data_IF_129481449214
#
_entry.id   IF_129481449214
#
_cell.length_a   1.000
_cell.length_b   1.000
_cell.length_c   1.000
_cell.angle_alpha   90.00
_cell.angle_beta   90.00
_cell.angle_gamma   90.00
#
_symmetry.space_group_name_H-M   'P 1'
#
loop_
_entity.id
_entity.type
_entity.pdbx_description
1 polymer ?
#
# COMPACT_ATOMS: atom_id res chain seq x y z
N UNK A 1 -52.58 -36.73 -79.55
CA UNK A 1 -51.99 -35.36 -79.37
C UNK A 1 -52.00 -34.52 -78.42
N UNK A 2 -51.97 -34.24 -77.44
CA UNK A 2 -52.37 -33.47 -76.57
C UNK A 2 -50.54 -33.52 -75.30
N UNK A 3 -50.04 -31.94 -75.70
CA UNK A 3 -49.05 -31.58 -74.69
C UNK A 3 -49.45 -30.99 -72.94
N UNK A 4 -48.36 -31.36 -72.62
CA UNK A 4 -48.42 -30.74 -71.11
C UNK A 4 -47.39 -30.75 -70.74
N UNK A 5 -47.21 -28.72 -70.47
CA UNK A 5 -46.02 -28.38 -70.02
C UNK A 5 -45.59 -28.30 -68.02
N UNK A 6 -44.76 -28.84 -68.18
CA UNK A 6 -44.39 -29.09 -67.21
C UNK A 6 -43.64 -27.56 -66.30
N UNK A 7 -44.58 -27.05 -65.57
CA UNK A 7 -44.28 -26.17 -65.38
C UNK A 7 -43.31 -26.21 -63.73
N UNK A 8 -42.35 -26.12 -63.55
CA UNK A 8 -41.41 -25.85 -62.38
C UNK A 8 -41.50 -24.44 -61.13
N UNK A 9 -42.17 -24.54 -60.46
CA UNK A 9 -42.30 -23.82 -59.39
C UNK A 9 -41.28 -23.94 -58.46
N UNK A 10 -40.55 -22.75 -58.18
CA UNK A 10 -39.18 -23.21 -57.46
C UNK A 10 -39.79 -22.26 -56.33
N UNK A 11 -39.90 -22.56 -55.43
CA UNK A 11 -39.66 -22.31 -54.11
C UNK A 11 -38.87 -22.28 -52.90
N UNK A 12 -38.52 -20.56 -53.19
CA UNK A 12 -37.47 -20.44 -52.62
C UNK A 12 -37.70 -20.17 -50.74
N UNK A 13 -37.65 -21.24 -50.12
CA UNK A 13 -37.65 -21.52 -48.72
C UNK A 13 -36.57 -20.45 -48.09
N UNK A 14 -36.98 -19.53 -47.57
CA UNK A 14 -36.56 -18.37 -46.76
C UNK A 14 -36.17 -19.27 -45.45
N UNK A 15 -34.97 -19.47 -45.17
CA UNK A 15 -34.76 -20.50 -43.59
C UNK A 15 -34.71 -19.12 -42.67
N UNK A 16 -35.47 -19.07 -42.11
CA UNK A 16 -35.45 -17.77 -40.73
C UNK A 16 -34.73 -18.81 -39.81
N UNK A 17 -33.53 -18.33 -39.55
CA UNK A 17 -32.73 -18.42 -38.15
C UNK A 17 -33.31 -17.86 -37.56
N UNK A 18 -34.11 -18.96 -36.24
CA UNK A 18 -34.52 -18.34 -35.24
C UNK A 18 -33.13 -18.66 -34.06
N UNK A 19 -32.60 -17.85 -33.75
CA UNK A 19 -31.72 -17.30 -32.35
C UNK A 19 -32.92 -17.45 -31.39
N UNK A 20 -32.66 -18.46 -31.27
CA UNK A 20 -33.35 -18.72 -29.26
C UNK A 20 -33.07 -17.49 -28.63
N UNK A 21 -34.48 -17.47 -27.97
CA UNK A 21 -33.90 -16.43 -26.59
C UNK A 21 -32.93 -16.97 -26.02
N UNK A 22 -31.62 -15.55 -25.64
CA UNK A 22 -31.04 -16.00 -24.77
C UNK A 22 -31.38 -16.22 -23.35
N UNK A 23 -31.12 -17.79 -22.76
CA UNK A 23 -31.82 -17.38 -21.70
C UNK A 23 -31.36 -16.20 -20.69
N UNK A 24 -32.12 -15.51 -19.72
CA UNK A 24 -31.73 -14.09 -19.10
C UNK A 24 -31.64 -15.20 -18.08
N UNK A 25 -29.74 -15.29 -17.74
CA UNK A 25 -29.26 -15.81 -16.82
C UNK A 25 -30.11 -14.61 -15.69
N UNK A 26 -31.21 -15.51 -14.93
CA UNK A 26 -31.79 -14.57 -13.77
C UNK A 26 -30.55 -14.19 -12.41
N UNK A 27 -30.91 -13.27 -12.44
CA UNK A 27 -30.00 -12.54 -10.96
C UNK A 27 -30.92 -13.18 -9.57
N UNK A 28 -30.04 -13.77 -9.06
CA UNK A 28 -30.00 -13.97 -7.81
C UNK A 28 -30.73 -13.14 -6.92
N UNK A 29 -31.41 -13.27 -5.85
CA UNK A 29 -31.52 -12.08 -4.65
C UNK A 29 -30.84 -12.11 -3.67
N UNK A 30 -30.34 -11.16 -2.85
CA UNK A 30 -29.30 -11.49 -1.98
C UNK A 30 -30.04 -12.74 -0.68
N UNK A 31 -31.31 -12.75 -0.71
CA UNK A 31 -31.00 -13.99 0.08
C UNK A 31 -31.42 -15.20 -0.91
N UNK A 32 -30.89 -15.76 -1.78
CA UNK A 32 -31.07 -16.93 -2.68
C UNK A 32 -29.45 -16.94 -2.52
N UNK A 33 -28.46 -15.80 -2.85
CA UNK A 33 -27.06 -16.35 -2.74
C UNK A 33 -26.72 -15.93 -1.11
N UNK A 34 -27.52 -15.59 0.23
CA UNK A 34 -27.40 -16.10 1.31
C UNK A 34 -27.12 -17.74 1.46
N UNK A 35 -28.30 -18.14 1.22
CA UNK A 35 -28.57 -19.66 1.00
C UNK A 35 -27.61 -20.08 0.92
N UNK A 36 -27.44 -20.08 -0.59
CA UNK A 36 -25.88 -20.72 -1.16
C UNK A 36 -25.04 -20.90 -0.53
N UNK A 37 -24.56 -19.74 -0.05
CA UNK A 37 -22.79 -19.47 0.74
C UNK A 37 -23.46 -20.19 1.81
N UNK A 38 -24.22 -20.27 2.73
CA UNK A 38 -24.85 -21.20 3.83
C UNK A 38 -24.30 -22.77 3.56
N UNK A 39 -24.93 -23.40 2.43
CA UNK A 39 -25.49 -24.53 2.34
C UNK A 39 -23.57 -24.99 1.37
N UNK A 40 -22.53 -24.28 0.33
CA UNK A 40 -21.28 -24.11 0.24
C UNK A 40 -20.73 -24.21 2.17
N UNK A 41 -20.70 -23.61 2.52
CA UNK A 41 -19.90 -23.36 3.80
C UNK A 41 -20.48 -24.98 4.80
N UNK A 42 -21.48 -25.14 4.67
CA UNK A 42 -22.11 -26.60 5.41
C UNK A 42 -21.25 -27.80 4.71
N UNK A 43 -21.53 -28.14 3.45
CA UNK A 43 -21.13 -28.52 2.56
C UNK A 43 -19.39 -28.94 2.64
N UNK A 44 -18.74 -27.45 3.13
CA UNK A 44 -17.43 -27.99 3.08
C UNK A 44 -17.06 -28.56 4.65
N UNK A 45 -17.57 -27.88 5.76
CA UNK A 45 -17.62 -28.54 7.21
C UNK A 45 -17.70 -29.75 6.95
N UNK A 46 -18.96 -30.67 6.11
CA UNK A 46 -19.52 -31.63 6.85
C UNK A 46 -18.10 -32.95 5.78
N UNK A 47 -18.04 -32.15 5.00
CA UNK A 47 -17.21 -33.36 3.97
C UNK A 47 -15.53 -33.32 4.25
N UNK A 48 -15.24 -32.03 4.12
CA UNK A 48 -13.64 -31.74 4.41
C UNK A 48 -12.96 -33.13 5.30
N UNK A 49 -11.79 -33.67 5.11
CA UNK A 49 -11.09 -34.44 5.35
C UNK A 49 -10.61 -34.17 6.66
N UNK A 50 -9.71 -32.80 7.10
CA UNK A 50 -9.24 -32.10 7.96
C UNK A 50 -10.35 -31.55 8.17
N UNK A 51 -10.43 -31.52 10.06
CA UNK A 51 -11.37 -30.56 10.52
C UNK A 51 -10.49 -28.84 10.55
N UNK A 52 -11.56 -28.08 9.33
CA UNK A 52 -11.09 -26.70 9.33
C UNK A 52 -12.19 -26.11 10.23
N UNK A 53 -11.10 -24.73 10.73
CA UNK A 53 -11.85 -23.71 11.66
C UNK A 53 -13.27 -22.97 10.69
N UNK A 54 -14.52 -23.15 11.46
CA UNK A 54 -15.53 -22.46 10.65
C UNK A 54 -15.19 -20.98 10.26
N UNK A 55 -14.69 -20.30 11.91
CA UNK A 55 -13.96 -18.67 11.72
C UNK A 55 -13.29 -18.72 10.72
N UNK A 56 -12.24 -19.69 10.31
CA UNK A 56 -11.02 -19.10 9.59
C UNK A 56 -11.71 -19.15 7.88
N UNK A 57 -12.62 -20.00 7.64
CA UNK A 57 -13.55 -20.71 6.58
C UNK A 57 -14.28 -18.86 5.99
N UNK A 58 -14.66 -18.58 7.59
CA UNK A 58 -15.69 -17.07 7.49
C UNK A 58 -14.95 -15.98 7.14
N UNK A 59 -13.61 -15.92 7.51
CA UNK A 59 -12.61 -14.70 7.50
C UNK A 59 -12.24 -14.78 5.90
N UNK A 60 -11.75 -15.83 5.60
CA UNK A 60 -11.56 -16.15 4.13
C UNK A 60 -12.70 -15.58 3.11
N UNK A 61 -13.44 -15.70 3.43
CA UNK A 61 -15.11 -15.35 2.40
C UNK A 61 -15.27 -14.11 2.75
N UNK A 62 -14.88 -13.30 4.15
CA UNK A 62 -14.93 -11.96 4.43
C UNK A 62 -13.34 -11.20 3.70
N UNK A 63 -12.34 -11.30 3.51
CA UNK A 63 -11.21 -11.34 2.89
C UNK A 63 -11.59 -11.38 1.54
N UNK A 64 -12.03 -12.10 0.39
CA UNK A 64 -12.42 -12.33 -0.53
C UNK A 64 -13.61 -11.58 -0.97
N UNK A 65 -14.13 -10.96 0.07
CA UNK A 65 -15.29 -10.27 -0.44
C UNK A 65 -14.31 -8.37 -0.68
N UNK A 66 -13.90 -8.30 0.70
CA UNK A 66 -13.48 -6.69 0.52
C UNK A 66 -12.39 -6.52 -0.42
N UNK A 67 -11.51 -7.58 -0.38
CA UNK A 67 -10.48 -8.03 -1.66
C UNK A 67 -11.52 -7.59 -3.32
N UNK A 68 -12.54 -7.89 -3.57
CA UNK A 68 -13.33 -7.86 -4.40
C UNK A 68 -13.52 -6.72 -5.08
N UNK A 69 -13.98 -5.65 -3.61
CA UNK A 69 -14.74 -4.73 -3.78
C UNK A 69 -13.77 -3.10 -3.83
N UNK A 70 -12.64 -3.58 -3.37
CA UNK A 70 -11.21 -2.49 -3.46
C UNK A 70 -10.30 -3.21 -2.92
N UNK A 71 -9.02 -3.60 -3.92
CA UNK A 71 -7.53 -4.16 -3.63
C UNK A 71 -6.82 -3.55 -2.50
N UNK A 72 -7.23 -2.54 -2.30
CA UNK A 72 -6.34 -1.77 -1.23
C UNK A 72 -6.76 -2.16 -0.13
N UNK A 73 -8.29 -2.44 0.45
CA UNK A 73 -8.86 -2.81 1.45
C UNK A 73 -8.46 -4.00 1.93
N UNK A 74 -8.81 -4.01 3.23
CA UNK A 74 -8.38 -5.11 4.20
C UNK A 74 -9.19 -5.15 5.34
N UNK A 75 -9.25 -6.47 5.76
CA UNK A 75 -10.09 -7.01 6.98
C UNK A 75 -8.91 -7.36 8.39
N UNK A 76 -8.83 -6.52 9.63
CA UNK A 76 -8.29 -6.80 10.70
C UNK A 76 -8.97 -7.77 11.92
N UNK A 77 -9.04 -8.98 11.13
CA UNK A 77 -9.98 -9.51 12.27
C UNK A 77 -9.17 -9.13 13.78
N UNK A 78 -9.64 -8.72 14.97
CA UNK A 78 -9.25 -8.85 16.10
C UNK A 78 -7.84 -10.12 16.04
N UNK A 79 -8.41 -11.53 16.16
CA UNK A 79 -7.63 -12.26 16.64
C UNK A 79 -6.05 -12.36 16.09
N UNK A 80 -5.70 -12.09 15.45
CA UNK A 80 -4.69 -11.58 14.77
C UNK A 80 -3.66 -10.65 14.93
N UNK A 81 -3.96 -9.47 15.71
CA UNK A 81 -3.24 -8.65 16.71
C UNK A 81 -2.57 -9.26 17.67
N UNK A 82 -1.50 -9.06 17.85
CA UNK A 82 -0.58 -9.50 19.51
C UNK A 82 -0.66 -8.43 20.37
N UNK A 83 -2.21 -7.82 20.80
CA UNK A 83 -2.29 -7.05 21.80
C UNK A 83 -1.32 -6.14 22.28
N UNK A 84 -0.67 -7.12 23.11
CA UNK A 84 0.47 -6.53 23.84
C UNK A 84 1.62 -5.85 23.01
N UNK A 85 2.14 -6.59 22.09
CA UNK A 85 2.61 -6.13 21.31
C UNK A 85 2.30 -4.69 20.85
N UNK A 86 1.36 -4.53 20.52
CA UNK A 86 0.58 -3.60 19.78
C UNK A 86 0.56 -2.68 21.08
N UNK A 87 0.39 -2.60 21.66
CA UNK A 87 0.39 -1.85 23.42
C UNK A 87 1.81 -1.17 22.88
N UNK A 88 2.77 -2.37 23.02
CA UNK A 88 4.55 -2.10 23.87
C UNK A 88 4.71 -1.35 22.62
N UNK A 89 4.25 -1.78 21.45
CA UNK A 89 4.72 -0.23 20.55
C UNK A 89 4.46 1.27 20.53
N UNK A 90 3.18 1.68 20.87
CA UNK A 90 2.91 2.59 21.40
C UNK A 90 2.57 3.39 22.55
N UNK A 91 3.21 2.32 23.65
CA UNK A 91 3.85 3.05 24.45
C UNK A 91 5.19 2.69 24.35
N UNK A 92 6.01 2.98 22.96
CA UNK A 92 7.50 3.00 22.92
C UNK A 92 8.42 2.49 23.41
N UNK A 93 7.77 1.08 23.63
CA UNK A 93 8.53 -0.20 24.20
C UNK A 93 9.35 -1.05 23.05
N UNK A 94 8.48 -1.11 22.24
CA UNK A 94 8.91 -1.93 20.95
C UNK A 94 9.52 -0.76 19.43
N UNK A 95 10.48 -0.96 19.01
CA UNK A 95 10.65 -0.50 17.82
C UNK A 95 10.54 -1.24 16.26
N UNK A 96 10.13 -0.55 15.83
CA UNK A 96 9.94 -1.15 13.86
C UNK A 96 11.17 -1.46 13.27
N UNK A 97 10.99 -2.27 12.25
CA UNK A 97 12.02 -2.05 11.26
C UNK A 97 11.79 -1.23 10.42
N UNK A 98 12.62 -0.09 10.03
CA UNK A 98 12.34 1.83 9.61
C UNK A 98 12.00 0.90 7.69
N UNK A 99 11.00 0.07 7.33
CA UNK A 99 11.10 -0.39 6.10
C UNK A 99 9.06 0.10 5.95
N UNK A 100 9.01 0.91 5.13
CA UNK A 100 7.74 0.38 4.58
C UNK A 100 7.00 -0.61 3.61
N UNK A 101 5.84 -1.12 3.92
CA UNK A 101 5.45 -2.13 3.52
C UNK A 101 3.97 -1.70 2.54
N UNK A 102 3.63 -2.23 1.57
CA UNK A 102 2.12 -2.20 1.00
C UNK A 102 1.77 -3.44 0.68
N UNK A 103 0.94 -3.80 0.68
CA UNK A 103 0.44 -5.41 0.22
C UNK A 103 -0.24 -5.00 -1.09
N UNK A 104 0.15 -6.33 -2.16
CA UNK A 104 -0.05 -6.35 -3.62
C UNK A 104 -0.36 -7.82 -4.02
N UNK A 105 -1.78 -7.73 -4.41
CA UNK A 105 -2.02 -9.57 -4.37
C UNK A 105 -1.56 -9.98 -3.23
N UNK A 106 -1.98 -9.03 -2.07
CA UNK A 106 -1.64 -10.41 -0.86
C UNK A 106 -0.47 -10.09 0.08
N UNK A 107 0.63 -10.06 -1.28
CA UNK A 107 2.26 -10.08 -0.67
C UNK A 107 2.76 -8.87 -0.02
N UNK A 108 3.32 -8.50 0.99
CA UNK A 108 4.11 -7.51 1.31
C UNK A 108 5.29 -6.78 0.56
N UNK A 109 5.07 -5.84 -0.23
CA UNK A 109 6.33 -5.58 -1.28
C UNK A 109 6.65 -3.94 -0.62
N UNK A 110 7.98 -3.81 -0.44
CA UNK A 110 8.73 -2.80 0.08
C UNK A 110 8.15 -1.43 -0.80
N UNK A 111 8.06 -0.78 -0.07
CA UNK A 111 7.65 0.90 -0.65
C UNK A 111 8.82 2.08 -0.49
N UNK A 112 9.39 1.83 0.53
CA UNK A 112 10.39 2.90 1.11
C UNK A 112 10.93 2.14 2.27
N UNK A 113 12.52 2.79 2.32
CA UNK A 113 13.15 2.10 3.22
C UNK A 113 13.75 3.98 3.69
N UNK A 114 13.42 3.69 5.08
CA UNK A 114 13.59 5.07 5.45
C UNK A 114 15.15 5.18 5.92
N UNK A 115 15.30 6.79 4.99
CA UNK A 115 16.82 7.38 4.79
C UNK A 115 17.59 7.42 6.43
N UNK A 116 18.70 7.19 5.87
CA UNK A 116 19.58 7.55 7.47
C UNK A 116 19.87 6.48 8.12
N UNK A 117 18.58 5.61 8.32
CA UNK A 117 18.49 4.38 9.11
C UNK A 117 19.64 3.15 8.65
N UNK A 118 20.11 2.25 9.61
CA UNK A 118 21.18 0.80 9.52
C UNK A 118 20.05 0.16 8.47
N UNK A 119 18.61 0.15 8.32
CA UNK A 119 18.50 -0.47 6.96
C UNK A 119 18.70 -0.04 5.69
N UNK A 120 18.92 0.95 5.37
CA UNK A 120 19.19 2.02 4.58
C UNK A 120 20.32 1.61 3.58
N UNK A 121 21.00 0.93 4.81
CA UNK A 121 22.31 0.57 4.26
C UNK A 121 22.69 -1.05 3.76
N UNK A 122 21.44 -1.99 3.57
CA UNK A 122 21.21 -3.28 3.29
C UNK A 122 21.02 -3.67 1.93
N UNK A 123 21.14 -2.47 0.94
CA UNK A 123 20.42 -2.55 0.00
C UNK A 123 19.43 -2.88 -0.37
N UNK A 124 18.26 -2.99 0.56
CA UNK A 124 16.43 -2.93 0.57
C UNK A 124 16.38 -2.16 -0.62
N UNK A 125 15.13 -2.51 -2.22
CA UNK A 125 15.26 -1.53 -2.79
C UNK A 125 13.07 -1.86 -3.05
N UNK A 126 12.84 -0.43 -3.16
CA UNK A 126 11.09 -0.37 -3.57
C UNK A 126 11.00 -1.95 -4.54
N UNK A 127 10.09 -2.32 -4.46
CA UNK A 127 9.51 -3.31 -5.11
C UNK A 127 10.34 -4.76 -4.45
N UNK A 128 11.16 -4.58 -3.35
CA UNK A 128 11.34 -5.99 -2.96
C UNK A 128 10.02 -6.81 -2.91
N UNK A 129 9.86 -7.92 -2.66
CA UNK A 129 8.77 -8.56 -1.89
C UNK A 129 9.53 -9.38 -0.41
N UNK A 130 8.49 -9.29 0.56
CA UNK A 130 9.08 -10.11 1.63
C UNK A 130 7.97 -11.16 1.47
N UNK A 131 9.16 -12.68 1.55
CA UNK A 131 8.75 -13.91 1.61
C UNK A 131 8.73 -14.52 2.78
N UNK A 132 9.88 -14.19 3.50
CA UNK A 132 10.52 -15.01 5.33
C UNK A 132 10.56 -14.13 5.68
N UNK A 133 10.62 -14.01 7.43
CA UNK A 133 11.31 -13.42 8.55
C UNK A 133 11.53 -14.34 9.12
N UNK A 134 12.87 -14.36 10.18
CA UNK A 134 13.08 -15.12 10.69
C UNK A 134 13.53 -16.32 10.22
N UNK A 135 13.40 -16.97 8.82
CA UNK A 135 12.95 -18.37 7.97
C UNK A 135 11.86 -18.68 8.60
N UNK A 136 10.41 -18.15 8.81
CA UNK A 136 9.38 -18.48 8.60
C UNK A 136 8.44 -17.68 7.75
N UNK A 137 7.54 -18.39 6.70
CA UNK A 137 7.06 -17.21 5.87
C UNK A 137 6.02 -16.12 6.42
N UNK A 138 6.32 -15.32 6.06
CA UNK A 138 5.16 -14.11 6.38
C UNK A 138 4.20 -14.51 6.44
N UNK A 139 3.01 -14.41 7.61
CA UNK A 139 2.02 -15.01 7.79
C UNK A 139 0.99 -13.34 8.08
N UNK A 140 1.32 -11.96 8.03
CA UNK A 140 0.74 -11.18 8.51
C UNK A 140 0.18 -10.81 6.77
N UNK A 141 -1.31 -10.30 6.64
CA UNK A 141 -2.22 -10.12 5.97
C UNK A 141 -2.21 -8.19 5.69
N UNK A 142 -1.90 -7.40 6.62
CA UNK A 142 -1.57 -5.84 6.11
C UNK A 142 -0.34 -6.04 6.47
N UNK A 143 -0.45 -4.23 6.22
CA UNK A 143 0.97 -3.75 6.61
C UNK A 143 1.15 -3.13 8.19
N UNK A 144 0.13 -2.97 8.64
CA UNK A 144 -0.64 -2.77 10.08
C UNK A 144 0.71 -4.09 10.74
N UNK A 145 -0.30 -5.10 10.56
CA UNK A 145 0.04 -6.36 11.12
C UNK A 145 1.63 -6.96 11.15
N UNK A 146 2.09 -6.39 9.82
CA UNK A 146 3.45 -6.66 9.58
C UNK A 146 4.21 -5.91 10.29
N UNK A 147 3.60 -4.43 10.55
CA UNK A 147 4.98 -4.23 11.67
C UNK A 147 4.79 -3.90 12.68
N UNK A 148 3.36 -4.24 13.57
CA UNK A 148 3.60 -5.42 14.75
C UNK A 148 4.42 -6.35 14.89
N UNK A 149 4.06 -7.56 13.87
CA UNK A 149 4.68 -9.05 13.76
C UNK A 149 6.51 -8.39 14.06
N UNK A 150 6.90 -7.45 12.61
CA UNK A 150 8.16 -7.18 13.33
C UNK A 150 8.75 -6.79 14.04
N UNK A 151 8.04 -6.03 15.32
CA UNK A 151 8.48 -4.78 16.10
C UNK A 151 9.53 -5.83 17.30
N UNK A 152 9.93 -5.31 17.65
CA UNK A 152 11.01 -5.99 18.76
C UNK A 152 11.82 -4.83 19.58
N UNK A 153 12.50 -5.08 20.54
CA UNK A 153 13.42 -4.56 21.10
C UNK A 153 14.32 -3.54 20.30
N UNK A 154 14.83 -2.70 21.03
CA UNK A 154 15.71 -1.32 20.46
C UNK A 154 16.77 -2.11 20.05
N UNK A 155 17.42 -1.93 18.61
CA UNK A 155 18.36 -2.04 18.39
C UNK A 155 18.58 -3.91 18.00
N UNK A 156 17.91 -4.84 18.32
CA UNK A 156 17.92 -5.98 18.07
C UNK A 156 17.60 -6.14 16.59
N UNK A 157 18.10 -7.09 16.11
CA UNK A 157 18.15 -7.50 14.60
C UNK A 157 16.91 -8.69 13.99
N UNK A 158 16.38 -8.73 12.70
CA UNK A 158 15.50 -10.02 12.75
C UNK A 158 16.10 -10.20 10.67
N UNK A 159 15.88 -11.20 10.23
CA UNK A 159 16.29 -11.80 9.53
C UNK A 159 15.15 -11.50 8.36
N UNK A 160 15.16 -10.77 7.04
CA UNK A 160 14.63 -10.64 6.14
C UNK A 160 14.53 -11.20 5.47
N UNK A 161 13.96 -12.37 3.98
CA UNK A 161 13.94 -12.50 2.70
C UNK A 161 13.25 -12.08 2.37
N UNK A 162 13.85 -11.61 0.73
CA UNK A 162 13.57 -10.85 -0.03
C UNK A 162 13.30 -10.87 -1.42
N UNK A 163 12.19 -11.09 -1.97
CA UNK A 163 12.70 -11.54 -3.37
C UNK A 163 12.50 -10.28 -4.45
N UNK A 164 13.12 -10.32 -5.04
CA UNK A 164 13.72 -9.33 -6.19
C UNK A 164 13.81 -9.53 -7.26
N UNK A 165 12.49 -9.15 -8.32
CA UNK A 165 12.09 -9.31 -9.65
C UNK A 165 13.36 -7.75 -10.45
N UNK A 166 14.44 -8.53 -11.37
CA UNK A 166 14.94 -8.09 -12.24
C UNK A 166 14.30 -7.45 -13.46
N UNK A 167 14.57 -6.84 -14.30
CA UNK A 167 14.65 -6.29 -15.80
C UNK A 167 14.73 -6.96 -16.83
N UNK A 168 15.48 -7.90 -16.33
CA UNK A 168 15.28 -9.47 -17.10
C UNK A 168 14.31 -10.74 -16.66
N UNK A 169 13.39 -10.23 -15.98
CA UNK A 169 12.46 -11.39 -15.73
C UNK A 169 12.78 -12.10 -14.75
N UNK A 170 13.98 -12.35 -14.19
CA UNK A 170 14.57 -13.27 -13.48
C UNK A 170 14.23 -12.99 -12.00
N UNK A 171 14.48 -13.45 -10.94
CA UNK A 171 13.68 -13.75 -9.57
C UNK A 171 15.40 -13.84 -8.76
N UNK A 172 15.43 -13.22 -7.86
CA UNK A 172 16.53 -13.27 -6.69
C UNK A 172 15.98 -13.16 -5.78
N UNK A 173 16.78 -13.79 -4.89
CA UNK A 173 16.40 -13.81 -3.26
C UNK A 173 17.35 -13.28 -2.55
N UNK A 174 17.36 -12.47 -1.47
CA UNK A 174 18.04 -11.61 -1.10
C UNK A 174 17.45 -11.50 0.64
N UNK A 175 18.54 -12.07 1.42
CA UNK A 175 18.64 -11.91 2.88
C UNK A 175 19.62 -10.91 3.23
N UNK A 176 18.71 -10.04 4.51
CA UNK A 176 19.09 -8.96 5.12
C UNK A 176 18.91 -9.08 6.47
N UNK A 177 19.98 -8.54 7.32
CA UNK A 177 19.58 -8.64 8.86
C UNK A 177 18.90 -7.28 9.10
N UNK A 178 17.93 -7.03 9.24
CA UNK A 178 17.49 -5.50 9.00
C UNK A 178 17.68 -5.14 11.03
N UNK A 179 17.77 -4.09 11.25
CA UNK A 179 18.42 -3.59 12.74
C UNK A 179 16.67 -2.93 13.02
N UNK A 180 16.03 -3.30 14.57
CA UNK A 180 14.93 -2.25 14.76
C UNK A 180 15.11 -1.18 15.57
N UNK A 181 14.96 0.00 15.16
CA UNK A 181 15.09 1.06 15.53
C UNK A 181 13.93 2.57 14.77
N UNK A 182 13.39 3.39 15.61
CA UNK A 182 13.04 4.73 14.78
C UNK A 182 14.16 5.27 14.05
N UNK A 183 13.42 5.77 12.75
CA UNK A 183 13.62 6.35 11.72
C UNK A 183 14.00 7.70 12.31
N UNK A 184 13.19 8.10 13.25
CA UNK A 184 12.54 9.54 13.93
C UNK A 184 13.84 10.56 14.40
N UNK A 185 15.23 8.74 14.57
CA UNK A 185 16.21 9.63 15.36
C UNK A 185 17.17 10.80 14.31
N UNK A 186 16.79 10.78 12.84
CA UNK A 186 17.79 10.97 12.20
C UNK A 186 16.99 12.64 11.38
N UNK A 187 17.16 13.84 10.98
CA UNK A 187 16.92 15.15 10.25
C UNK A 187 15.99 14.30 9.18
N UNK A 188 14.63 15.08 9.18
CA UNK A 188 13.68 14.57 7.69
C UNK A 188 14.29 14.80 6.63
N UNK A 189 15.24 15.80 6.91
CA UNK A 189 15.86 17.23 5.55
C UNK A 189 17.54 17.11 5.72
N UNK A 190 17.77 15.76 5.49
CA UNK A 190 19.18 15.20 5.33
C UNK A 190 20.24 15.89 3.99
N UNK A 191 19.59 16.85 3.72
CA UNK A 191 20.41 17.49 2.27
C UNK A 191 19.39 18.85 2.02
N UNK A 192 20.37 19.80 2.28
CA UNK A 192 19.89 21.50 1.77
C UNK A 192 21.20 21.98 1.63
N UNK A 193 20.80 22.85 0.02
CA UNK A 193 21.99 23.24 -0.64
C UNK A 193 21.74 24.22 -1.44
N UNK A 194 22.42 25.84 -1.84
CA UNK A 194 22.43 25.72 -2.96
C UNK A 194 22.95 25.39 -4.68
N UNK A 195 21.98 25.13 -5.24
CA UNK A 195 22.34 24.02 -6.82
C UNK A 195 22.94 25.74 -7.54
N UNK A 196 22.40 26.88 -7.72
CA UNK A 196 22.74 27.71 -8.33
C UNK A 196 22.62 29.44 -7.14
N UNK A 197 22.93 30.10 -7.81
CA UNK A 197 23.11 31.35 -7.20
C UNK A 197 21.39 31.79 -6.81
N UNK A 198 20.42 31.23 -7.29
CA UNK A 198 18.97 31.66 -6.75
C UNK A 198 18.05 30.26 -6.58
N UNK A 199 18.83 29.52 -6.85
CA UNK A 199 18.38 27.96 -7.31
C UNK A 199 18.54 26.79 -5.84
N UNK A 200 17.64 26.69 -4.58
CA UNK A 200 17.76 25.96 -3.60
C UNK A 200 17.00 24.58 -3.89
N UNK A 201 17.89 23.72 -3.30
CA UNK A 201 17.75 22.68 -2.81
C UNK A 201 17.19 21.66 -1.31
N UNK A 202 16.29 20.66 -1.54
CA UNK A 202 15.91 20.53 0.03
C UNK A 202 15.69 19.26 -0.59
N UNK A 203 16.32 17.72 -0.07
CA UNK A 203 15.71 17.03 -0.06
C UNK A 203 14.73 16.59 1.34
N UNK A 204 13.55 16.15 1.55
CA UNK A 204 12.47 15.77 2.95
C UNK A 204 12.12 14.34 2.35
N UNK A 205 12.79 13.61 3.49
CA UNK A 205 12.76 12.74 3.18
C UNK A 205 11.27 11.38 3.97
N UNK A 206 10.71 12.20 5.03
CA UNK A 206 9.80 11.18 5.77
C UNK A 206 8.95 12.73 6.35
N UNK A 207 7.56 12.42 6.54
CA UNK A 207 6.81 13.25 7.31
C UNK A 207 6.42 12.62 8.28
N UNK A 208 7.01 11.15 8.77
CA UNK A 208 6.95 10.44 10.11
C UNK A 208 7.80 10.94 11.31
N UNK A 209 8.34 11.70 11.07
CA UNK A 209 9.28 12.80 11.96
C UNK A 209 8.59 13.95 12.60
N UNK A 210 8.19 13.92 13.76
CA UNK A 210 7.49 15.25 14.50
C UNK A 210 8.32 17.03 14.21
N UNK A 211 9.32 16.43 13.76
CA UNK A 211 10.39 17.71 13.48
C UNK A 211 10.33 18.05 11.72
N UNK A 212 9.87 17.43 10.95
CA UNK A 212 9.56 17.64 9.52
C UNK A 212 9.38 18.51 9.14
N UNK A 213 8.45 19.47 9.72
CA UNK A 213 8.16 20.90 9.26
C UNK A 213 9.08 21.90 10.02
N UNK A 214 10.17 21.60 10.99
CA UNK A 214 10.88 22.56 11.84
C UNK A 214 12.22 22.35 10.96
N UNK A 215 12.26 21.28 10.34
CA UNK A 215 13.57 21.04 9.43
C UNK A 215 13.65 21.72 8.48
N UNK A 216 12.62 21.49 7.80
CA UNK A 216 12.39 22.03 6.74
C UNK A 216 12.51 23.76 7.18
N UNK A 217 11.82 23.96 8.20
CA UNK A 217 11.66 25.39 7.85
C UNK A 217 13.23 26.07 8.11
N UNK A 218 13.92 25.57 8.86
CA UNK A 218 15.45 25.86 9.39
C UNK A 218 16.74 25.31 8.15
N UNK A 219 15.86 24.83 7.44
CA UNK A 219 16.64 24.65 6.00
C UNK A 219 16.32 26.18 4.77
N UNK A 220 15.14 26.10 5.01
CA UNK A 220 14.84 27.36 4.09
C UNK A 220 15.11 28.57 4.39
N UNK A 221 14.86 28.69 5.52
CA UNK A 221 15.60 29.91 6.39
C UNK A 221 17.24 30.31 6.04
N UNK A 222 17.96 28.97 6.03
CA UNK A 222 19.35 29.35 5.74
C UNK A 222 19.67 29.40 4.33
N UNK A 223 18.78 28.80 3.46
CA UNK A 223 18.71 29.12 1.76
C UNK A 223 18.47 30.64 1.23
N UNK A 224 17.75 30.49 2.43
CA UNK A 224 16.70 32.13 2.24
C UNK A 224 18.23 33.57 2.35
N UNK A 225 18.76 33.08 3.02
CA UNK A 225 19.71 33.91 3.93
C UNK A 225 21.11 33.68 2.61
N UNK A 226 21.35 33.16 2.22
CA UNK A 226 22.36 32.72 0.43
C UNK A 226 21.48 33.50 -0.30
N UNK A 227 20.44 34.07 -0.31
CA UNK A 227 20.39 34.58 -1.55
C UNK A 227 19.10 33.68 -2.39
N UNK A 228 18.45 32.12 -1.88
CA UNK A 228 17.35 31.14 -2.65
C UNK A 228 16.25 32.17 -2.96
N UNK A 229 15.84 31.92 -4.39
CA UNK A 229 14.21 32.47 -4.82
C UNK A 229 13.71 32.00 -5.40
N UNK A 230 14.62 30.76 -5.93
CA UNK A 230 13.75 29.50 -6.33
C UNK A 230 13.97 28.39 -5.18
N UNK A 231 13.10 27.30 -5.28
CA UNK A 231 13.09 25.69 -4.62
C UNK A 231 12.77 24.44 -5.38
N UNK A 232 13.85 23.86 -5.19
CA UNK A 232 13.38 22.52 -5.46
C UNK A 232 13.33 21.79 -4.21
N UNK A 233 12.24 21.01 -4.16
CA UNK A 233 11.82 20.29 -2.87
C UNK A 233 11.53 18.78 -3.36
N UNK A 234 12.58 17.88 -3.32
CA UNK A 234 12.87 16.56 -3.91
C UNK A 234 12.08 15.90 -2.38
N UNK A 235 11.22 14.95 -2.67
CA UNK A 235 10.11 14.12 -2.11
C UNK A 235 10.51 12.83 -2.64
N UNK A 236 11.40 12.42 -3.76
CA UNK A 236 11.51 10.69 -4.14
C UNK A 236 11.99 10.07 -2.32
N UNK A 237 11.73 8.98 -2.51
CA UNK A 237 11.55 8.00 -1.82
C UNK A 237 11.14 8.51 -0.18
N UNK A 238 9.78 9.56 -0.14
CA UNK A 238 9.33 9.81 0.62
C UNK A 238 8.14 8.89 1.28
N UNK A 239 8.19 7.88 2.20
CA UNK A 239 6.85 7.11 2.50
C UNK A 239 6.01 7.28 3.16
N UNK A 240 5.89 8.98 3.13
CA UNK A 240 5.04 9.29 3.93
C UNK A 240 5.44 9.44 5.82
N UNK A 241 3.99 9.56 6.02
CA UNK A 241 3.90 9.80 7.72
C UNK A 241 2.74 10.30 8.30
N UNK A 242 3.23 11.21 9.33
CA UNK A 242 2.16 12.10 9.81
C UNK A 242 1.00 13.23 8.92
N UNK A 243 -0.25 12.90 8.64
CA UNK A 243 -0.78 13.69 7.90
C UNK A 243 -1.03 15.55 8.30
N UNK A 244 -0.81 15.79 9.57
CA UNK A 244 -0.34 16.22 10.17
C UNK A 244 1.05 17.17 10.15
N UNK A 245 1.87 16.48 10.30
CA UNK A 245 3.30 17.07 9.34
C UNK A 245 3.27 17.45 8.02
N UNK A 246 2.55 16.83 7.02
CA UNK A 246 2.22 16.97 5.81
C UNK A 246 1.86 18.28 5.61
N UNK A 247 0.45 18.70 6.69
CA UNK A 247 0.40 19.86 6.71
C UNK A 247 0.48 21.27 7.63
N UNK A 248 1.74 20.57 7.89
CA UNK A 248 2.73 21.76 8.79
C UNK A 248 3.96 22.20 7.60
N UNK A 249 4.38 21.01 6.64
CA UNK A 249 5.06 21.35 5.90
C UNK A 249 4.54 22.25 4.47
N UNK A 250 3.38 22.06 4.19
CA UNK A 250 2.66 22.29 3.17
C UNK A 250 2.32 24.10 3.31
N UNK A 251 1.67 24.42 4.82
CA UNK A 251 1.90 24.87 5.52
C UNK A 251 3.11 26.45 5.12
N UNK A 252 4.42 25.95 4.79
CA UNK A 252 5.97 27.06 4.19
C UNK A 252 5.33 27.44 3.34
N UNK A 253 4.70 26.72 2.48
CA UNK A 253 4.14 27.41 1.04
C UNK A 253 3.10 28.03 0.25
N UNK A 254 1.73 27.46 0.95
CA UNK A 254 0.55 28.19 1.15
C UNK A 254 0.35 29.02 2.11
N UNK A 255 -0.42 29.98 1.54
CA UNK A 255 -0.98 31.62 1.82
C UNK A 255 -2.06 30.56 3.35
N UNK A 256 -2.12 31.27 4.04
CA UNK A 256 -3.32 30.90 5.23
C UNK A 256 -4.68 30.97 4.85
N UNK A 257 -5.44 30.24 4.44
CA UNK A 257 -6.75 29.89 3.69
C UNK A 257 -7.63 30.76 4.82
N UNK A 258 -8.56 31.66 4.61
CA UNK A 258 -8.96 32.77 5.30
C UNK A 258 -10.22 32.10 6.40
N UNK A 259 -10.01 30.73 6.90
CA UNK A 259 -10.96 30.46 8.08
C UNK A 259 -10.03 29.75 9.02
N UNK A 260 -8.69 29.95 9.32
CA UNK A 260 -8.65 29.37 10.47
C UNK A 260 -7.60 30.80 11.07
N UNK A 261 -7.30 31.30 12.12
CA UNK A 261 -6.77 32.40 12.84
C UNK A 261 -5.47 31.72 13.26
N UNK A 262 -4.46 31.30 12.86
CA UNK A 262 -3.53 31.47 13.50
C UNK A 262 -2.46 32.23 12.34
N UNK A 263 -1.24 32.99 13.39
CA UNK A 263 -0.83 34.12 12.93
C UNK A 263 0.01 33.44 11.82
N UNK A 264 0.48 33.57 10.79
CA UNK A 264 1.85 33.22 10.17
C UNK A 264 2.03 34.49 8.79
N UNK A 265 3.09 34.61 8.42
CA UNK A 265 3.84 35.69 8.08
C UNK A 265 3.19 35.72 6.40
N UNK A 266 2.56 36.76 6.19
CA UNK A 266 2.24 37.54 4.78
C UNK A 266 3.47 36.96 3.86
N UNK A 267 3.79 36.07 3.01
CA UNK A 267 4.77 35.98 2.16
C UNK A 267 3.81 35.92 1.00
N UNK A 268 3.60 36.64 -0.13
CA UNK A 268 3.32 36.78 -1.38
C UNK A 268 4.42 35.57 -2.18
N UNK A 269 3.94 34.56 -2.04
CA UNK A 269 5.28 33.55 -3.01
C UNK A 269 4.16 33.36 -4.55
N UNK A 270 4.77 34.27 -5.56
CA UNK A 270 4.15 34.02 -6.91
C UNK A 270 4.77 32.55 -7.54
N UNK A 271 4.01 31.60 -7.12
CA UNK A 271 4.35 30.16 -7.99
C UNK A 271 4.15 30.32 -9.49
N UNK A 272 4.99 30.30 -10.36
CA UNK A 272 5.17 29.94 -11.55
C UNK A 272 5.16 28.45 -11.94
#
# INVERSE_FOLDING_TARGET
MTRAWLGLVLIAGVAQAQEGPASPIRKRTAYEDLQMFSQVLNQIRVNHPDSIDTHDLFMAAVRGMVHAADPHSYVLPATRLVPEKEAAMRAGKLYPVPIAFAFYGGSPVVVSVAPGSEAAKLDILPGDELVAVDSQPVQAESAEELDISLAGPKGSTTKLSLQRRRLDGSVVTVDRSAMRERAEETTAVPSAFMLHAQVGYIRLTTFANDKAADDLHAALGRLEGRGMTRLVLDLRDNGGGSVAEAARVAGEFLPAWAGRSGATRSVTRSWC
#
